data_IF_590714692466
#
_entry.id   IF_590714692466
#
_cell.length_a   1.000
_cell.length_b   1.000
_cell.length_c   1.000
_cell.angle_alpha   90.00
_cell.angle_beta   90.00
_cell.angle_gamma   90.00
#
_symmetry.space_group_name_H-M   'P 1'
#
loop_
_entity.id
_entity.type
_entity.pdbx_description
1 polymer ?
#
# COMPACT_ATOMS: atom_id res chain seq x y z
N UNK A 1 8.99 10.23 -54.51
CA UNK A 1 8.59 11.93 -53.91
C UNK A 1 7.61 11.21 -52.96
N UNK A 2 7.59 11.23 -51.69
CA UNK A 2 6.39 11.28 -50.78
C UNK A 2 7.05 11.71 -49.48
N UNK A 3 6.52 13.25 -49.42
CA UNK A 3 6.97 14.06 -48.63
C UNK A 3 6.16 14.03 -47.15
N UNK A 4 7.69 13.67 -46.13
CA UNK A 4 6.94 13.48 -44.28
C UNK A 4 6.56 15.30 -44.03
N UNK A 5 5.82 15.18 -43.95
CA UNK A 5 4.72 16.47 -43.20
C UNK A 5 4.89 16.43 -41.44
N UNK A 6 6.37 17.27 -40.65
CA UNK A 6 6.30 16.84 -39.36
C UNK A 6 5.49 17.81 -38.96
N UNK A 7 4.17 17.12 -37.96
CA UNK A 7 3.57 17.81 -37.11
C UNK A 7 4.70 18.23 -35.98
N UNK A 8 4.81 19.74 -36.33
CA UNK A 8 5.25 20.02 -34.74
C UNK A 8 4.01 20.51 -33.94
N UNK A 9 4.38 19.67 -32.55
CA UNK A 9 3.45 19.63 -31.50
C UNK A 9 3.88 20.97 -30.33
N UNK A 10 3.34 22.26 -30.35
CA UNK A 10 4.02 23.23 -29.79
C UNK A 10 2.86 22.62 -28.26
N UNK A 11 3.97 22.06 -27.43
CA UNK A 11 3.50 22.21 -26.15
C UNK A 11 3.20 23.91 -25.46
N UNK A 12 2.20 24.25 -25.18
CA UNK A 12 2.70 25.57 -24.11
C UNK A 12 2.73 25.18 -22.99
N UNK A 13 4.21 24.73 -23.15
CA UNK A 13 4.35 24.77 -21.30
C UNK A 13 4.31 26.33 -20.48
N UNK A 14 3.21 26.42 -19.63
CA UNK A 14 3.17 27.45 -18.58
C UNK A 14 4.05 27.79 -17.88
N UNK A 15 5.00 28.91 -18.79
CA UNK A 15 5.93 29.42 -18.01
C UNK A 15 5.61 29.85 -16.38
N UNK A 16 5.76 28.94 -15.92
CA UNK A 16 5.91 29.28 -14.20
C UNK A 16 7.02 29.49 -13.86
N UNK A 17 7.06 31.19 -13.42
CA UNK A 17 8.39 32.17 -13.11
C UNK A 17 8.87 31.26 -12.83
N UNK A 18 10.46 30.79 -12.97
CA UNK A 18 11.81 29.80 -12.44
C UNK A 18 12.22 31.31 -11.78
N UNK A 19 11.80 32.00 -10.69
CA UNK A 19 12.27 32.28 -8.96
C UNK A 19 13.30 31.60 -9.03
N UNK A 20 14.75 32.15 -8.81
CA UNK A 20 15.45 31.62 -8.40
C UNK A 20 15.59 31.12 -6.95
N UNK A 21 15.45 29.71 -6.99
CA UNK A 21 14.81 28.90 -5.78
C UNK A 21 16.19 29.18 -5.24
N UNK A 22 16.31 29.56 -3.79
CA UNK A 22 17.56 29.00 -2.61
C UNK A 22 18.04 27.39 -2.57
N UNK A 23 19.18 27.29 -3.51
CA UNK A 23 19.38 25.72 -3.53
C UNK A 23 20.38 25.24 -2.41
N UNK A 24 20.05 24.20 -1.52
CA UNK A 24 20.64 24.22 -0.29
C UNK A 24 20.92 22.18 -0.27
N UNK A 25 22.33 22.00 -0.57
CA UNK A 25 22.98 20.79 -1.06
C UNK A 25 23.52 20.38 0.54
N UNK A 26 23.23 19.29 0.08
CA UNK A 26 22.82 17.92 1.72
C UNK A 26 24.89 17.92 1.86
N UNK A 27 25.61 17.65 2.83
CA UNK A 27 26.92 17.07 3.10
C UNK A 27 26.98 15.66 2.83
N UNK A 28 27.44 15.38 2.08
CA UNK A 28 27.93 13.83 2.55
C UNK A 28 28.98 13.14 2.59
N UNK A 29 28.80 12.49 4.50
CA UNK A 29 30.55 11.98 4.57
C UNK A 29 30.77 10.81 3.40
N UNK A 30 30.17 10.42 2.68
CA UNK A 30 30.88 9.31 1.68
C UNK A 30 30.26 8.19 2.10
N UNK A 31 29.38 7.34 2.90
CA UNK A 31 29.22 6.82 3.73
C UNK A 31 30.00 6.32 4.65
N UNK A 32 31.03 6.95 5.35
CA UNK A 32 31.25 6.42 6.47
C UNK A 32 31.18 7.13 8.09
N UNK A 33 30.09 8.33 7.70
CA UNK A 33 29.95 8.42 9.34
C UNK A 33 28.93 8.53 8.87
N UNK A 34 27.67 9.03 10.29
CA UNK A 34 26.10 9.65 10.16
C UNK A 34 26.41 10.90 9.69
N UNK A 35 25.47 10.95 8.18
CA UNK A 35 25.11 12.76 8.43
C UNK A 35 23.42 12.87 8.31
N UNK A 36 23.27 12.28 9.54
CA UNK A 36 22.03 12.76 10.08
C UNK A 36 21.38 14.05 10.45
N UNK A 37 22.58 14.60 11.34
CA UNK A 37 22.68 15.79 11.90
C UNK A 37 22.70 16.85 10.83
N UNK A 38 23.67 16.71 10.05
CA UNK A 38 24.01 17.39 8.10
C UNK A 38 23.30 17.86 7.66
N UNK A 39 21.74 16.20 7.77
CA UNK A 39 20.91 16.60 6.51
C UNK A 39 19.62 17.33 7.71
N UNK A 40 19.41 17.00 8.92
CA UNK A 40 18.24 18.58 9.68
C UNK A 40 19.04 19.46 9.63
N UNK A 41 20.11 19.97 9.68
CA UNK A 41 20.47 21.23 9.97
C UNK A 41 20.09 21.96 8.60
N UNK A 42 20.16 21.10 7.59
CA UNK A 42 20.01 21.68 5.64
C UNK A 42 18.44 21.83 5.81
N UNK A 43 17.63 21.01 6.45
CA UNK A 43 16.35 20.89 6.31
C UNK A 43 15.78 22.34 7.07
N UNK A 44 15.93 22.44 8.53
CA UNK A 44 15.75 22.91 9.25
C UNK A 44 16.12 24.70 8.50
N UNK A 45 17.16 24.79 8.00
CA UNK A 45 17.54 26.35 7.26
C UNK A 45 17.02 26.84 5.72
N UNK A 46 16.73 25.33 5.27
CA UNK A 46 15.75 25.56 3.52
C UNK A 46 14.72 24.78 3.80
N UNK A 47 13.35 24.98 4.43
CA UNK A 47 12.09 24.93 5.19
C UNK A 47 11.55 25.47 4.30
N UNK A 48 11.91 26.64 3.16
CA UNK A 48 11.07 27.72 2.49
C UNK A 48 11.59 27.71 1.18
N UNK A 49 10.79 27.92 0.23
CA UNK A 49 11.07 28.77 -0.95
C UNK A 49 12.14 27.72 -1.94
N UNK A 50 12.73 26.86 -1.58
CA UNK A 50 13.77 26.04 -1.69
C UNK A 50 13.77 24.79 -2.49
N UNK A 51 15.46 24.17 -2.95
CA UNK A 51 15.61 23.07 -3.60
C UNK A 51 16.46 22.60 -2.50
N UNK A 52 16.57 21.69 -1.82
CA UNK A 52 17.29 20.91 -0.72
C UNK A 52 17.58 20.03 -2.09
N UNK A 53 19.07 19.30 -1.89
CA UNK A 53 19.90 18.51 -3.14
C UNK A 53 20.39 17.47 -1.96
N UNK A 54 20.26 16.03 -2.45
CA UNK A 54 21.14 15.05 -2.07
C UNK A 54 21.70 14.55 -3.41
N UNK A 55 23.09 14.33 -3.71
CA UNK A 55 23.86 14.84 -5.22
C UNK A 55 23.64 13.31 -5.51
N UNK A 56 23.99 13.37 -6.68
CA UNK A 56 23.90 11.88 -7.52
C UNK A 56 25.53 11.47 -6.97
N UNK A 57 25.55 9.87 -6.83
CA UNK A 57 26.48 9.66 -6.87
C UNK A 57 27.07 10.20 -5.01
N UNK A 58 26.36 10.29 -4.33
CA UNK A 58 26.67 10.37 -3.01
C UNK A 58 26.10 9.29 -2.20
N UNK A 59 26.91 8.98 -1.05
CA UNK A 59 25.86 7.87 -0.20
C UNK A 59 25.47 8.63 1.35
N UNK A 60 24.93 8.75 1.81
CA UNK A 60 24.24 9.45 3.49
C UNK A 60 23.80 8.64 4.15
N UNK A 61 24.60 8.25 5.02
CA UNK A 61 24.54 7.32 6.06
C UNK A 61 23.22 8.07 6.98
N UNK A 62 21.84 7.77 7.14
CA UNK A 62 21.36 8.38 7.99
C UNK A 62 20.57 8.02 9.32
N UNK A 63 21.77 7.58 10.15
CA UNK A 63 21.30 6.55 11.49
C UNK A 63 20.99 7.05 12.58
N UNK A 64 20.18 8.53 12.77
CA UNK A 64 18.73 8.98 13.24
C UNK A 64 17.53 9.78 12.61
N UNK A 65 16.73 9.36 13.19
CA UNK A 65 15.26 10.03 12.38
C UNK A 65 15.28 11.53 12.17
N UNK A 66 15.11 12.06 10.96
CA UNK A 66 15.15 12.86 10.40
C UNK A 66 13.40 13.57 10.58
N UNK A 67 12.73 14.75 10.74
CA UNK A 67 11.74 15.29 10.54
C UNK A 67 12.38 16.73 10.33
N UNK A 68 11.17 16.76 8.95
CA UNK A 68 11.01 18.54 8.67
C UNK A 68 9.47 18.47 8.64
N UNK A 69 8.90 19.09 9.51
CA UNK A 69 7.40 19.20 9.51
C UNK A 69 6.97 20.22 9.45
N UNK A 70 8.08 21.59 8.78
CA UNK A 70 6.89 22.94 8.53
C UNK A 70 7.64 23.18 7.29
N UNK A 71 7.78 22.66 6.46
CA UNK A 71 8.18 22.40 4.80
C UNK A 71 7.45 23.71 3.68
N UNK A 72 7.38 24.46 3.52
CA UNK A 72 6.66 25.35 2.51
C UNK A 72 6.95 25.37 0.94
N UNK A 73 6.92 25.45 -0.60
CA UNK A 73 7.07 25.04 -1.10
C UNK A 73 8.66 25.25 -1.63
N UNK A 74 8.91 23.33 -1.15
CA UNK A 74 10.35 22.56 -1.09
C UNK A 74 10.52 21.78 -2.12
N UNK A 75 11.28 21.69 -2.81
CA UNK A 75 11.88 20.48 -3.55
C UNK A 75 13.04 19.62 -2.74
N UNK A 76 12.92 19.09 -2.24
CA UNK A 76 13.44 17.29 -1.50
C UNK A 76 14.19 16.70 -2.91
N UNK A 77 14.96 17.11 -3.60
CA UNK A 77 15.66 16.47 -4.90
C UNK A 77 16.91 15.15 -4.44
N UNK A 78 16.39 14.06 -4.24
CA UNK A 78 17.00 12.78 -3.77
C UNK A 78 17.45 11.93 -4.88
N UNK A 79 18.63 12.42 -5.22
CA UNK A 79 19.40 11.89 -6.17
C UNK A 79 20.69 10.55 -5.77
N UNK A 80 21.09 10.79 -4.83
CA UNK A 80 21.69 10.16 -4.11
C UNK A 80 21.38 8.79 -3.47
N UNK A 81 22.30 8.12 -2.55
CA UNK A 81 21.66 7.03 -2.03
C UNK A 81 21.71 7.17 -0.26
N UNK A 82 20.60 6.64 -0.03
CA UNK A 82 20.52 7.13 1.82
C UNK A 82 20.62 5.25 2.32
N UNK A 83 21.37 5.47 3.59
CA UNK A 83 21.51 3.84 4.25
C UNK A 83 21.10 4.42 5.70
N UNK A 84 20.03 3.21 6.26
CA UNK A 84 19.99 3.62 7.31
C UNK A 84 20.74 2.55 8.36
N UNK A 85 20.38 2.41 9.96
CA UNK A 85 21.49 1.49 10.52
C UNK A 85 20.83 -0.17 10.21
N UNK A 86 21.52 -1.11 10.07
CA UNK A 86 22.10 -2.33 9.91
C UNK A 86 21.35 -3.13 11.50
N UNK A 87 22.40 -2.50 12.41
CA UNK A 87 22.19 -3.01 13.86
C UNK A 87 21.11 -2.90 14.32
N UNK A 88 20.30 -4.25 14.21
CA UNK A 88 18.26 -4.26 15.39
C UNK A 88 18.77 -3.32 16.40
N UNK A 89 19.63 -3.81 17.24
CA UNK A 89 19.76 -3.52 18.43
C UNK A 89 19.53 -1.66 18.44
N UNK A 90 20.19 -1.69 17.96
CA UNK A 90 20.91 0.10 17.73
C UNK A 90 18.95 0.95 17.19
N UNK A 91 18.46 0.06 16.15
CA UNK A 91 17.53 1.01 15.62
C UNK A 91 16.01 0.67 16.65
N UNK A 92 16.07 -0.72 17.49
CA UNK A 92 15.13 -0.34 18.59
C UNK A 92 15.45 0.06 19.70
N UNK A 93 16.62 0.65 20.07
CA UNK A 93 17.04 1.71 21.24
C UNK A 93 16.50 3.35 20.67
N UNK A 94 16.70 3.25 19.84
CA UNK A 94 16.61 4.74 18.72
C UNK A 94 14.88 4.88 18.79
N UNK A 95 14.45 3.64 18.95
CA UNK A 95 12.52 3.40 18.90
C UNK A 95 11.76 2.77 20.09
N UNK A 96 12.27 3.04 20.44
CA UNK A 96 12.08 2.29 22.39
C UNK A 96 11.06 3.16 22.71
N UNK A 97 10.87 5.00 22.60
CA UNK A 97 10.31 5.37 22.59
C UNK A 97 8.69 5.86 21.83
N UNK A 98 8.41 4.80 20.91
CA UNK A 98 7.27 4.92 19.76
C UNK A 98 7.87 4.73 18.60
N UNK A 99 6.19 4.34 17.79
CA UNK A 99 5.99 4.43 16.50
C UNK A 99 6.29 5.43 15.76
N UNK A 100 7.74 5.99 15.53
CA UNK A 100 8.01 6.54 14.31
C UNK A 100 8.35 6.67 13.42
N UNK A 101 8.32 7.41 12.43
CA UNK A 101 9.33 7.27 11.18
C UNK A 101 10.34 7.88 10.47
N UNK A 102 10.92 6.98 10.11
CA UNK A 102 12.21 7.51 10.03
C UNK A 102 12.59 8.85 9.39
N UNK A 103 11.96 9.04 8.53
CA UNK A 103 11.62 10.40 7.57
C UNK A 103 10.15 11.01 8.14
N UNK A 104 10.14 11.65 8.27
CA UNK A 104 8.64 13.34 8.74
C UNK A 104 8.68 13.99 7.94
N UNK A 105 7.69 14.03 6.72
CA UNK A 105 7.84 15.49 6.27
C UNK A 105 6.26 15.95 6.13
N UNK A 106 5.73 16.72 6.64
CA UNK A 106 5.06 17.76 6.93
C UNK A 106 5.25 19.32 6.22
N UNK A 107 3.70 19.96 5.67
CA UNK A 107 4.60 21.30 5.26
C UNK A 107 3.30 21.27 3.91
N UNK A 108 3.11 22.35 3.14
CA UNK A 108 2.29 22.83 2.12
C UNK A 108 3.48 22.55 0.52
N UNK A 109 2.62 22.27 -0.31
CA UNK A 109 3.18 22.54 -2.05
C UNK A 109 5.24 22.22 -1.76
N UNK A 110 4.99 20.19 -1.23
CA UNK A 110 6.47 19.85 -0.96
C UNK A 110 6.25 19.11 -1.65
N UNK A 111 7.71 18.68 -2.45
CA UNK A 111 7.86 17.80 -3.54
C UNK A 111 9.01 16.97 -3.14
N UNK A 112 8.80 15.52 -3.71
CA UNK A 112 9.78 14.78 -2.67
C UNK A 112 10.31 14.09 -4.48
N UNK A 113 11.02 14.38 -5.23
CA UNK A 113 11.91 14.43 -6.05
C UNK A 113 13.05 13.28 -6.19
N UNK A 114 12.47 11.76 -6.39
CA UNK A 114 13.46 10.78 -6.70
C UNK A 114 14.86 10.74 -7.98
N UNK A 115 15.71 10.17 -8.16
CA UNK A 115 16.47 9.57 -9.15
C UNK A 115 15.73 8.64 -10.48
N UNK A 116 15.67 9.32 -11.26
CA UNK A 116 14.91 8.15 -12.40
C UNK A 116 15.46 6.82 -12.59
N UNK A 117 16.38 7.37 -12.19
CA UNK A 117 17.76 6.27 -12.85
C UNK A 117 17.53 4.83 -11.70
N UNK A 118 17.29 3.82 -11.95
CA UNK A 118 17.22 2.33 -11.17
C UNK A 118 18.38 2.19 -10.59
N UNK A 119 19.31 2.82 -11.03
CA UNK A 119 20.83 2.37 -10.06
C UNK A 119 21.10 3.25 -8.77
N UNK A 120 20.24 4.40 -8.92
CA UNK A 120 20.79 5.52 -7.75
C UNK A 120 19.41 6.26 -6.72
N UNK A 121 19.47 6.88 -5.95
CA UNK A 121 18.16 7.49 -5.47
C UNK A 121 17.46 6.45 -4.34
N UNK A 122 18.07 5.09 -3.79
CA UNK A 122 17.40 4.33 -3.02
C UNK A 122 17.58 4.43 -1.72
N UNK A 123 16.57 4.14 -0.80
CA UNK A 123 16.66 4.10 0.43
C UNK A 123 16.93 2.81 0.90
N UNK A 124 18.09 2.53 1.36
CA UNK A 124 18.31 1.41 1.80
C UNK A 124 18.18 0.69 3.32
N UNK A 125 17.50 0.23 3.36
CA UNK A 125 16.14 -0.06 4.86
C UNK A 125 17.14 -1.26 5.81
N UNK A 126 17.66 -2.33 5.22
CA UNK A 126 18.11 -3.78 5.52
C UNK A 126 17.53 -4.42 5.98
N UNK A 127 16.10 -4.79 6.12
CA UNK A 127 15.09 -5.45 6.43
C UNK A 127 15.08 -6.54 6.54
N UNK A 128 16.33 -7.19 5.69
CA UNK A 128 16.08 -8.89 4.94
C UNK A 128 16.60 -9.06 7.09
N UNK A 129 17.94 -8.58 7.38
CA UNK A 129 18.17 -9.31 9.01
C UNK A 129 17.12 -9.12 9.98
N UNK A 130 16.32 -8.09 9.91
CA UNK A 130 14.80 -8.21 10.77
C UNK A 130 14.07 -9.11 10.39
N UNK A 131 13.62 -9.12 8.87
CA UNK A 131 12.28 -11.25 8.56
C UNK A 131 13.47 -11.89 8.79
N UNK A 132 14.57 -12.35 8.89
CA UNK A 132 15.43 -13.48 8.70
C UNK A 132 15.24 -13.99 10.59
N UNK A 133 15.40 -12.48 11.30
CA UNK A 133 15.68 -12.65 12.77
C UNK A 133 14.27 -13.24 13.80
N UNK A 134 12.70 -12.62 12.71
CA UNK A 134 11.35 -12.55 13.26
C UNK A 134 11.37 -14.34 12.67
N UNK A 135 11.52 -14.48 11.55
CA UNK A 135 11.82 -15.83 11.34
C UNK A 135 12.16 -17.23 12.07
N UNK A 136 13.20 -16.49 12.91
CA UNK A 136 13.88 -18.02 13.80
C UNK A 136 12.94 -17.81 15.17
N UNK A 137 12.69 -16.54 15.47
CA UNK A 137 11.82 -16.43 16.53
C UNK A 137 10.26 -17.23 16.58
N UNK A 138 9.68 -17.27 15.24
CA UNK A 138 8.36 -17.59 14.98
C UNK A 138 7.23 -16.36 15.38
N UNK A 139 7.53 -15.49 15.45
CA UNK A 139 6.76 -14.28 15.21
C UNK A 139 6.51 -13.59 13.58
N UNK A 140 5.38 -12.39 13.97
CA UNK A 140 4.58 -11.52 13.27
C UNK A 140 5.25 -10.64 13.33
N UNK A 141 6.54 -10.09 13.53
CA UNK A 141 7.32 -8.75 13.33
C UNK A 141 8.23 -9.03 15.12
N UNK A 142 9.39 -8.56 14.91
CA UNK A 142 10.10 -8.25 15.97
C UNK A 142 9.26 -6.95 16.58
N UNK A 143 9.38 -6.82 17.91
CA UNK A 143 9.29 -5.39 18.39
C UNK A 143 9.88 -4.34 17.77
N UNK A 144 9.30 -2.97 17.84
CA UNK A 144 10.04 -1.71 18.03
C UNK A 144 10.67 -1.93 16.71
N UNK A 145 9.87 -1.35 15.01
CA UNK A 145 10.51 -1.87 13.92
C UNK A 145 10.10 -0.70 13.37
N UNK A 146 10.93 0.16 12.98
CA UNK A 146 10.39 1.39 12.54
C UNK A 146 9.69 1.69 11.25
N UNK A 147 9.03 2.61 10.92
CA UNK A 147 8.07 2.90 9.74
C UNK A 147 9.45 3.81 8.58
N UNK A 148 9.32 3.81 7.47
CA UNK A 148 9.94 4.33 6.52
C UNK A 148 10.22 5.70 6.70
N UNK A 149 8.70 6.33 6.70
CA UNK A 149 8.24 7.46 5.73
C UNK A 149 6.85 8.35 5.75
N UNK A 150 7.05 9.13 6.97
CA UNK A 150 5.42 9.68 6.80
C UNK A 150 5.26 11.39 5.81
N UNK A 151 4.57 11.22 5.20
CA UNK A 151 4.48 12.11 3.94
C UNK A 151 3.58 12.78 4.00
N UNK A 152 3.00 14.04 5.14
CA UNK A 152 2.05 14.84 5.26
C UNK A 152 1.80 16.24 4.83
N UNK A 153 1.11 16.17 3.49
CA UNK A 153 1.61 17.32 2.59
C UNK A 153 -0.28 17.62 2.38
N UNK A 154 0.00 19.33 2.13
CA UNK A 154 -0.97 19.84 1.05
C UNK A 154 -0.32 20.23 -0.08
N UNK A 155 -1.10 19.84 -0.86
CA UNK A 155 -0.40 20.03 -2.83
C UNK A 155 1.07 19.24 -2.73
N UNK A 156 1.08 18.05 -2.49
CA UNK A 156 2.24 17.22 -2.40
C UNK A 156 2.45 16.49 -3.49
N UNK A 157 3.77 16.39 -4.03
CA UNK A 157 4.21 15.72 -5.05
C UNK A 157 5.61 14.74 -4.42
N UNK A 158 5.01 13.58 -4.59
CA UNK A 158 6.62 12.64 -5.12
C UNK A 158 6.63 11.68 -6.03
N UNK A 159 7.60 11.72 -6.81
CA UNK A 159 8.00 11.04 -7.49
C UNK A 159 9.06 10.32 -7.46
N UNK A 160 9.68 9.00 -8.17
CA UNK A 160 10.54 8.07 -8.19
C UNK A 160 11.25 7.64 -6.70
N UNK A 161 10.00 7.42 -6.11
CA UNK A 161 10.42 6.75 -4.49
C UNK A 161 10.98 5.61 -4.74
N UNK A 162 12.14 5.46 -3.92
CA UNK A 162 12.67 3.98 -4.24
C UNK A 162 12.93 3.42 -2.71
N UNK A 163 12.57 2.34 -2.33
CA UNK A 163 12.79 1.58 -0.68
C UNK A 163 13.60 0.51 -1.50
N UNK A 164 14.01 -0.19 -0.70
CA UNK A 164 14.86 -0.95 -0.80
C UNK A 164 15.01 -1.95 0.63
N UNK A 165 14.26 -3.33 0.85
CA UNK A 165 14.32 -3.68 2.17
C UNK A 165 14.16 -2.90 2.72
N UNK A 166 12.55 -2.40 2.96
CA UNK A 166 11.65 -1.80 4.37
C UNK A 166 11.78 -2.60 5.49
N UNK A 167 12.19 -2.05 6.26
CA UNK A 167 11.88 -2.73 8.42
C UNK A 167 10.41 -3.43 8.32
N UNK A 168 9.75 -2.78 7.90
CA UNK A 168 7.96 -2.62 8.16
C UNK A 168 7.86 -1.48 7.32
N UNK A 169 6.61 -1.20 7.39
CA UNK A 169 5.63 0.12 6.73
C UNK A 169 7.05 1.27 5.93
N UNK A 170 6.32 1.42 4.65
CA UNK A 170 7.53 2.41 3.73
C UNK A 170 6.73 3.47 3.49
N UNK A 171 5.14 3.85 3.38
CA UNK A 171 5.12 5.22 3.30
C UNK A 171 3.70 5.54 3.76
N UNK A 172 3.48 6.32 4.78
CA UNK A 172 2.39 7.00 5.76
C UNK A 172 1.51 8.20 4.87
N UNK A 173 0.96 8.11 3.94
CA UNK A 173 0.40 9.83 3.47
C UNK A 173 -0.72 10.13 4.21
N UNK A 174 -1.17 11.65 4.50
CA UNK A 174 -1.62 12.21 5.31
C UNK A 174 -1.97 13.83 4.68
N UNK A 175 -3.15 14.05 4.68
CA UNK A 175 -3.35 15.73 3.80
C UNK A 175 -3.99 15.36 3.07
N UNK A 176 -3.64 16.63 1.95
CA UNK A 176 -4.82 16.57 0.63
C UNK A 176 -4.14 17.25 -0.64
N UNK A 177 -4.43 16.87 -1.74
CA UNK A 177 -4.24 17.19 -3.46
C UNK A 177 -2.68 17.16 -3.38
N UNK A 178 -2.82 15.18 -3.23
CA UNK A 178 -1.24 14.52 -3.39
C UNK A 178 -0.68 13.31 -4.57
N UNK A 179 0.23 13.52 -4.99
CA UNK A 179 0.49 12.72 -6.42
C UNK A 179 1.55 12.21 -6.40
N UNK A 180 1.55 10.94 -6.35
CA UNK A 180 2.44 10.12 -6.05
C UNK A 180 3.00 9.20 -7.75
N UNK A 181 4.04 9.11 -7.95
CA UNK A 181 4.26 8.79 -9.26
C UNK A 181 5.58 7.52 -9.36
N UNK A 182 5.87 6.54 -10.35
CA UNK A 182 7.09 6.31 -10.30
C UNK A 182 7.50 5.30 -8.89
N UNK A 183 6.80 5.07 -8.08
CA UNK A 183 7.61 4.72 -6.80
C UNK A 183 7.58 3.14 -6.93
N UNK A 184 9.28 2.43 -6.50
CA UNK A 184 9.64 1.13 -6.53
C UNK A 184 9.60 0.49 -4.73
N UNK A 185 8.87 -0.36 -4.28
CA UNK A 185 9.49 -1.22 -3.14
C UNK A 185 9.86 -2.19 -3.39
N UNK A 186 10.96 -2.62 -3.05
CA UNK A 186 11.61 -4.17 -3.35
C UNK A 186 11.89 -4.50 -1.66
N UNK A 187 10.76 -5.63 -1.29
CA UNK A 187 10.93 -6.07 0.01
C UNK A 187 11.08 -7.83 -0.28
N UNK A 188 11.67 -8.15 -1.67
CA UNK A 188 11.66 -9.27 -2.30
C UNK A 188 12.96 -10.24 -1.24
N UNK A 189 12.30 -11.47 -0.12
CA UNK A 189 13.66 -11.76 0.50
C UNK A 189 14.40 -12.72 -0.03
N UNK A 190 15.97 -12.87 0.67
CA UNK A 190 17.05 -13.38 0.14
C UNK A 190 16.96 -14.46 1.00
N UNK A 191 16.54 -15.22 1.94
CA UNK A 191 16.45 -16.27 2.94
C UNK A 191 14.62 -16.93 2.52
N UNK A 192 13.59 -16.67 2.11
CA UNK A 192 12.46 -16.67 2.36
C UNK A 192 11.90 -16.56 3.48
N UNK A 193 12.96 -15.60 4.69
CA UNK A 193 11.39 -15.21 5.37
C UNK A 193 10.92 -14.09 4.85
N UNK A 194 9.73 -14.18 5.64
CA UNK A 194 8.82 -13.17 5.16
C UNK A 194 8.78 -11.87 5.71
N UNK A 195 8.64 -11.20 4.58
CA UNK A 195 8.91 -9.34 5.13
C UNK A 195 7.33 -9.17 5.38
N UNK A 196 7.11 -9.17 6.44
CA UNK A 196 5.92 -9.39 7.75
C UNK A 196 5.67 -7.34 7.74
N UNK A 197 4.69 -7.21 7.05
CA UNK A 197 4.23 -5.63 7.39
C UNK A 197 5.00 -5.20 6.85
N UNK A 198 5.34 -5.29 5.30
CA UNK A 198 6.31 -4.11 4.49
C UNK A 198 5.50 -3.40 3.61
N UNK A 199 4.07 -3.35 4.22
CA UNK A 199 3.15 -2.32 3.30
C UNK A 199 3.84 -1.16 2.62
N UNK A 200 3.22 -0.97 1.03
CA UNK A 200 3.49 -0.03 0.27
C UNK A 200 3.34 1.43 0.48
N UNK A 201 1.97 1.35 0.34
CA UNK A 201 1.62 2.72 0.09
C UNK A 201 0.49 3.27 0.95
N UNK A 202 0.27 3.59 2.36
CA UNK A 202 -0.56 3.42 3.38
C UNK A 202 -1.47 4.89 3.37
N UNK A 203 -2.52 4.89 2.52
CA UNK A 203 -3.10 6.18 2.29
C UNK A 203 -3.97 6.63 3.13
N UNK A 204 -4.37 7.79 4.10
CA UNK A 204 -5.66 8.67 4.85
C UNK A 204 -5.63 9.80 4.38
N UNK A 205 -5.54 10.50 3.40
CA UNK A 205 -5.58 11.37 2.55
C UNK A 205 -6.98 11.69 1.53
N UNK A 206 -6.79 12.94 1.21
CA UNK A 206 -8.16 13.47 0.60
C UNK A 206 -7.45 13.90 -1.17
N UNK A 207 -8.01 13.61 -2.04
CA UNK A 207 -7.69 14.07 -3.59
C UNK A 207 -6.53 13.50 -3.60
N UNK A 208 -5.88 12.11 -4.07
CA UNK A 208 -4.49 11.43 -3.93
C UNK A 208 -5.05 10.90 -5.19
N UNK A 209 -4.11 10.29 -6.02
CA UNK A 209 -3.58 10.16 -7.18
C UNK A 209 -2.26 9.64 -7.69
N UNK A 210 -2.66 8.18 -7.31
CA UNK A 210 -1.08 7.34 -7.40
C UNK A 210 -1.35 6.70 -8.97
N UNK A 211 0.25 6.18 -9.17
CA UNK A 211 -0.15 6.12 -10.58
C UNK A 211 1.42 5.37 -10.77
N UNK A 212 2.01 4.65 -11.92
CA UNK A 212 2.98 3.71 -12.71
C UNK A 212 3.95 3.09 -11.50
N UNK A 213 2.96 2.59 -10.86
CA UNK A 213 4.37 2.09 -9.04
C UNK A 213 4.51 0.52 -9.24
N UNK A 214 5.16 -0.11 -8.84
CA UNK A 214 5.98 -1.33 -8.97
C UNK A 214 6.48 -1.64 -7.21
N UNK A 215 5.27 -2.70 -6.82
CA UNK A 215 5.49 -2.68 -5.22
C UNK A 215 5.34 -4.22 -5.15
N UNK A 216 6.53 -4.79 -4.73
CA UNK A 216 7.11 -5.98 -4.39
C UNK A 216 7.13 -6.42 -2.81
N UNK A 217 6.02 -6.53 -2.39
CA UNK A 217 6.11 -6.48 -0.50
C UNK A 217 5.33 -8.02 -0.01
N UNK A 218 5.25 -8.04 1.52
CA UNK A 218 4.66 -8.90 2.13
C UNK A 218 3.44 -8.56 2.87
N UNK A 219 2.91 -7.71 2.17
CA UNK A 219 1.72 -7.12 3.07
C UNK A 219 0.98 -6.38 2.14
N UNK A 220 0.16 -5.03 2.47
CA UNK A 220 -0.84 -4.49 1.26
C UNK A 220 0.10 -3.72 0.95
N UNK A 221 0.03 -3.63 -0.90
CA UNK A 221 0.92 -2.88 -1.28
C UNK A 221 0.33 -1.56 -1.64
N UNK A 222 -1.37 -0.99 -1.71
CA UNK A 222 -1.71 -0.20 -0.90
C UNK A 222 -3.08 -0.22 0.08
N UNK A 223 -2.60 0.39 0.86
CA UNK A 223 -3.46 0.29 2.07
C UNK A 223 -4.62 1.57 2.41
N UNK A 224 -6.08 1.46 2.00
CA UNK A 224 -6.84 2.95 2.44
C UNK A 224 -7.26 2.64 3.62
N UNK A 225 -7.40 3.85 4.38
CA UNK A 225 -7.31 3.91 5.86
C UNK A 225 -8.39 5.25 5.86
N UNK A 226 -8.84 5.45 7.43
CA UNK A 226 -10.58 6.11 7.71
C UNK A 226 -9.33 7.47 7.24
N UNK A 227 -10.64 8.15 6.73
CA UNK A 227 -10.99 9.29 6.57
C UNK A 227 -10.52 9.72 4.74
N UNK A 228 -9.61 8.64 4.51
CA UNK A 228 -9.98 8.71 2.93
C UNK A 228 -11.08 9.03 1.69
N UNK A 229 -9.99 10.14 0.86
CA UNK A 229 -11.85 10.41 -0.02
C UNK A 229 -10.89 10.76 -1.58
N UNK A 230 -11.96 10.68 -2.29
CA UNK A 230 -10.98 10.91 -3.80
C UNK A 230 -10.06 10.34 -4.13
N UNK A 231 -9.50 8.86 -3.67
CA UNK A 231 -8.55 8.29 -4.29
C UNK A 231 -8.48 7.54 -5.74
N UNK A 232 -7.23 7.59 -6.28
CA UNK A 232 -7.11 6.82 -7.73
C UNK A 232 -6.06 6.16 -7.26
N UNK A 233 -5.52 4.99 -7.98
CA UNK A 233 -5.02 4.47 -7.57
C UNK A 233 -4.88 3.49 -8.96
N UNK A 234 -3.49 3.49 -9.77
CA UNK A 234 -3.67 3.19 -11.47
C UNK A 234 -2.40 3.07 -12.03
N UNK A 235 -2.25 2.44 -13.19
CA UNK A 235 -1.18 1.87 -13.90
C UNK A 235 0.35 1.20 -13.21
N UNK A 236 -0.04 0.22 -11.89
CA UNK A 236 0.39 -0.16 -11.58
C UNK A 236 0.69 -1.41 -11.10
N UNK A 237 2.20 -2.18 -10.80
CA UNK A 237 2.67 -3.54 -10.85
C UNK A 237 2.65 -4.02 -9.68
N UNK A 238 1.78 -5.08 -8.52
CA UNK A 238 2.06 -5.35 -7.33
C UNK A 238 2.61 -6.82 -7.55
N UNK A 239 3.06 -7.25 -6.45
CA UNK A 239 3.59 -8.95 -6.59
C UNK A 239 3.85 -9.23 -5.42
N UNK A 240 5.16 -10.50 -5.66
CA UNK A 240 5.98 -11.24 -4.95
C UNK A 240 4.85 -11.79 -3.84
N UNK A 241 4.76 -11.39 -2.72
CA UNK A 241 3.67 -11.68 -1.43
C UNK A 241 2.41 -11.06 -1.04
N UNK A 242 2.59 -10.25 -1.93
CA UNK A 242 1.94 -9.37 -1.44
C UNK A 242 0.18 -9.14 -0.92
N UNK A 243 -0.47 -8.82 -0.12
CA UNK A 243 -1.95 -8.67 0.27
C UNK A 243 -3.07 -7.78 -0.39
N UNK A 244 -2.72 -7.32 -1.61
CA UNK A 244 -3.37 -6.72 -2.72
C UNK A 244 -3.42 -5.15 -2.27
N UNK A 245 -4.93 -4.57 -3.00
CA UNK A 245 -5.40 -3.39 -2.80
C UNK A 245 -6.30 -3.75 -1.74
N UNK A 246 -6.12 -2.91 -0.37
CA UNK A 246 -6.67 -3.24 0.59
C UNK A 246 -7.38 -2.17 1.14
N UNK A 247 -8.70 -1.87 1.25
CA UNK A 247 -9.85 -1.07 2.39
C UNK A 247 -9.28 -1.29 3.61
N UNK A 248 -9.52 -0.80 4.75
CA UNK A 248 -9.03 -1.06 5.84
C UNK A 248 -7.56 -1.75 6.61
N UNK A 249 -7.71 -2.35 7.51
CA UNK A 249 -9.03 -2.42 8.81
C UNK A 249 -9.37 -1.48 9.16
N UNK A 250 -11.23 -1.20 8.93
CA UNK A 250 -11.95 -0.11 10.11
C UNK A 250 -12.69 -0.77 10.86
N UNK A 251 -13.27 0.13 11.74
CA UNK A 251 -14.01 -0.33 12.78
C UNK A 251 -13.06 -0.68 14.36
N UNK A 252 -11.73 -0.78 14.36
CA UNK A 252 -11.19 -1.32 15.43
C UNK A 252 -11.49 -0.53 16.41
N UNK A 253 -11.75 0.69 16.74
CA UNK A 253 -12.41 1.62 17.46
C UNK A 253 -14.12 1.48 17.17
N UNK A 254 -14.90 0.62 18.45
CA UNK A 254 -16.36 0.23 18.32
C UNK A 254 -16.89 1.81 18.47
N UNK A 255 -16.07 2.70 19.32
CA UNK A 255 -16.46 4.40 19.39
C UNK A 255 -16.70 4.98 18.44
N UNK A 256 -15.84 4.75 17.60
CA UNK A 256 -15.71 5.42 16.46
C UNK A 256 -16.35 5.39 15.07
N UNK A 257 -16.95 6.25 14.45
CA UNK A 257 -17.53 6.25 13.05
C UNK A 257 -16.49 6.59 12.12
N UNK A 258 -16.44 5.57 11.31
CA UNK A 258 -14.69 5.58 9.99
C UNK A 258 -15.09 5.64 8.60
N UNK A 259 -14.95 6.37 7.93
CA UNK A 259 -15.79 7.02 6.86
C UNK A 259 -14.26 6.95 5.52
N UNK A 260 -14.91 6.31 4.69
CA UNK A 260 -14.11 6.16 3.16
C UNK A 260 -14.92 6.57 2.07
N UNK A 261 -14.99 7.19 0.96
CA UNK A 261 -15.76 7.60 -0.04
C UNK A 261 -14.70 7.42 -1.68
N UNK A 262 -15.09 7.44 -2.31
CA UNK A 262 -15.35 7.76 -4.07
C UNK A 262 -13.33 7.23 -4.02
N UNK A 263 -13.11 5.76 -4.10
CA UNK A 263 -11.91 5.17 -4.30
C UNK A 263 -11.90 4.21 -5.26
N UNK A 264 -10.92 4.60 -6.47
CA UNK A 264 -10.63 3.84 -7.69
C UNK A 264 -9.19 3.47 -7.87
N UNK A 265 -9.45 1.86 -7.58
CA UNK A 265 -7.92 1.03 -8.40
C UNK A 265 -8.25 0.54 -9.83
N UNK A 266 -7.19 0.85 -10.69
CA UNK A 266 -7.53 0.48 -12.34
C UNK A 266 -6.73 0.35 -13.39
N UNK A 267 -6.32 -0.71 -13.84
CA UNK A 267 -5.84 -0.84 -15.14
C UNK A 267 -4.06 -1.81 -13.75
N UNK A 268 -4.38 -2.77 -12.81
CA UNK A 268 -3.78 -3.27 -11.85
C UNK A 268 -3.19 -4.37 -12.67
N UNK A 269 -1.95 -4.99 -12.39
CA UNK A 269 -1.80 -6.43 -12.16
C UNK A 269 -0.96 -6.68 -10.98
N UNK A 270 -1.64 -7.85 -10.60
CA UNK A 270 -1.03 -8.60 -9.49
C UNK A 270 -0.46 -10.01 -9.63
N UNK A 271 0.64 -9.72 -9.03
CA UNK A 271 1.45 -11.40 -9.62
C UNK A 271 1.91 -12.02 -8.36
N UNK A 272 1.46 -13.07 -8.05
CA UNK A 272 1.99 -14.11 -6.32
C UNK A 272 1.66 -13.64 -5.34
N UNK A 273 0.04 -12.66 -5.60
CA UNK A 273 -0.29 -12.01 -3.97
C UNK A 273 -1.42 -13.15 -3.42
N UNK A 274 -1.32 -13.05 -1.92
CA UNK A 274 -2.50 -13.62 -1.16
C UNK A 274 -3.41 -13.03 -1.78
N UNK A 275 -3.77 -11.68 -1.76
CA UNK A 275 -5.02 -11.13 -2.59
C UNK A 275 -4.68 -10.12 -3.74
N UNK A 276 -5.39 -9.72 -4.36
CA UNK A 276 -5.65 -8.45 -5.24
C UNK A 276 -6.68 -7.49 -4.74
N UNK A 277 -7.97 -7.79 -4.55
CA UNK A 277 -9.29 -6.64 -4.28
C UNK A 277 -9.05 -6.96 -2.45
N UNK A 278 -8.89 -6.45 -1.18
CA UNK A 278 -9.58 -6.87 -0.47
C UNK A 278 -10.12 -5.29 0.73
N UNK A 279 -11.23 -5.93 1.34
CA UNK A 279 -11.25 -5.11 2.16
C UNK A 279 -11.73 -5.94 3.85
N UNK A 280 -11.40 -5.05 4.61
CA UNK A 280 -11.31 -5.69 6.10
C UNK A 280 -11.98 -4.40 6.57
N UNK A 281 -12.68 -4.91 8.10
CA UNK A 281 -13.47 -4.39 8.92
C UNK A 281 -13.75 -4.97 10.33
N UNK A 282 -13.69 -4.97 11.30
CA UNK A 282 -13.87 -5.32 12.52
C UNK A 282 -15.10 -5.80 12.94
N UNK A 283 -15.37 -7.09 13.42
CA UNK A 283 -17.28 -7.13 14.11
C UNK A 283 -16.88 -5.97 15.19
N UNK A 284 -18.51 -5.39 15.17
CA UNK A 284 -18.58 -4.49 15.99
C UNK A 284 -18.26 -2.88 15.77
N UNK A 285 -17.48 -2.81 14.28
CA UNK A 285 -16.78 -1.80 14.29
C UNK A 285 -18.02 -0.79 13.72
N UNK A 286 -18.04 0.63 13.42
CA UNK A 286 -19.39 1.58 12.77
C UNK A 286 -18.15 2.40 11.75
N UNK A 287 -19.22 2.43 10.47
CA UNK A 287 -18.13 3.53 9.32
C UNK A 287 -19.27 3.32 8.64
N UNK A 288 -19.18 4.07 7.38
CA UNK A 288 -19.15 3.96 5.78
C UNK A 288 -18.00 4.12 4.62
N UNK A 289 -18.31 3.00 4.07
CA UNK A 289 -17.47 3.05 2.61
C UNK A 289 -17.98 2.68 1.61
N UNK A 290 -18.09 4.02 0.68
CA UNK A 290 -18.87 3.77 -0.40
C UNK A 290 -17.99 4.67 -1.67
N UNK A 291 -19.17 3.85 -2.94
CA UNK A 291 -18.42 4.32 -3.76
C UNK A 291 -16.98 3.80 -4.74
N UNK A 292 -16.56 2.64 -4.12
CA UNK A 292 -15.52 1.98 -4.27
C UNK A 292 -15.22 1.14 -5.60
N UNK A 293 -14.40 1.05 -6.89
CA UNK A 293 -14.15 0.15 -7.73
C UNK A 293 -12.67 -0.39 -7.74
N UNK A 294 -12.48 -1.20 -8.32
CA UNK A 294 -11.59 -1.87 -8.70
C UNK A 294 -12.28 -2.84 -10.15
N UNK A 295 -11.41 -1.85 -11.23
CA UNK A 295 -11.22 -1.80 -12.56
C UNK A 295 -10.38 -2.23 -13.38
N UNK A 296 -10.34 -2.89 -14.35
CA UNK A 296 -8.92 -3.79 -15.19
C UNK A 296 -7.72 -4.76 -14.63
N UNK A 297 -8.35 -5.26 -13.84
CA UNK A 297 -7.56 -6.14 -13.11
C UNK A 297 -7.03 -6.99 -13.41
N UNK A 298 -5.85 -7.35 -13.27
CA UNK A 298 -4.87 -8.62 -14.20
C UNK A 298 -4.45 -9.66 -13.37
N UNK A 299 -4.59 -10.75 -12.94
CA UNK A 299 -4.06 -11.71 -11.93
C UNK A 299 -2.94 -12.86 -12.32
N UNK A 300 -2.36 -12.93 -11.93
CA UNK A 300 -1.75 -14.04 -12.22
C UNK A 300 -1.01 -14.61 -10.61
N UNK A 301 -1.68 -15.77 -10.94
CA UNK A 301 -1.30 -17.02 -9.03
C UNK A 301 -1.77 -16.13 -8.38
N UNK A 302 -2.83 -15.29 -8.18
CA UNK A 302 -3.25 -14.58 -6.73
C UNK A 302 -4.17 -15.73 -5.74
N UNK A 303 -3.99 -16.22 -4.67
CA UNK A 303 -4.45 -17.01 -3.88
C UNK A 303 -5.83 -16.52 -3.72
N UNK A 304 -6.26 -15.64 -3.48
CA UNK A 304 -7.69 -15.03 -3.16
C UNK A 304 -8.33 -14.16 -4.26
N UNK A 305 -8.57 -13.94 -5.25
CA UNK A 305 -8.64 -13.06 -6.06
C UNK A 305 -9.20 -11.26 -5.48
N UNK A 306 -10.25 -11.62 -4.96
CA UNK A 306 -11.44 -10.58 -4.32
C UNK A 306 -11.60 -11.25 -3.03
N UNK A 307 -11.82 -10.51 -1.49
CA UNK A 307 -11.58 -11.16 -0.19
C UNK A 307 -12.33 -9.62 0.73
N UNK A 308 -13.13 -9.90 0.69
CA UNK A 308 -13.89 -8.55 1.63
C UNK A 308 -14.74 -9.56 2.75
N UNK A 309 -14.14 -9.12 3.92
CA UNK A 309 -14.34 -9.36 5.46
C UNK A 309 -15.37 -8.41 6.21
N UNK A 310 -16.18 -8.82 7.14
CA UNK A 310 -16.27 -8.01 8.42
C UNK A 310 -16.00 -8.56 9.53
N UNK A 311 -15.17 -9.40 9.47
CA UNK A 311 -14.67 -9.88 10.78
C UNK A 311 -13.51 -9.78 11.15
N UNK A 312 -13.22 -9.08 10.63
CA UNK A 312 -11.32 -9.01 10.44
C UNK A 312 -11.07 -9.14 11.92
N UNK A 313 -9.33 -9.94 12.16
CA UNK A 313 -8.92 -9.52 13.19
C UNK A 313 -7.85 -9.89 12.88
N UNK A 314 -6.50 -9.61 13.92
CA UNK A 314 -4.74 -9.21 13.47
C UNK A 314 -4.51 -10.52 13.62
N UNK A 315 -3.51 -10.91 12.85
CA UNK A 315 -2.49 -12.33 12.83
C UNK A 315 -1.90 -12.38 14.04
N UNK A 316 -2.01 -13.41 14.43
CA UNK A 316 -1.37 -14.15 15.90
C UNK A 316 -2.17 -13.47 16.77
N UNK A 317 -3.05 -12.72 16.75
CA UNK A 317 -3.88 -12.44 18.18
C UNK A 317 -5.25 -12.33 18.07
N UNK A 318 -5.61 -13.13 19.46
CA UNK A 318 -7.06 -13.79 19.85
C UNK A 318 -8.15 -12.85 19.08
N UNK A 319 -9.08 -12.80 18.61
CA UNK A 319 -9.72 -12.24 18.30
C UNK A 319 -10.81 -11.59 19.69
N UNK A 320 -10.94 -10.53 19.95
CA UNK A 320 -11.24 -9.64 20.93
C UNK A 320 -12.60 -10.03 21.01
N UNK A 321 -13.50 -10.35 22.16
CA UNK A 321 -14.75 -10.31 22.35
C UNK A 321 -15.34 -9.47 21.97
N UNK A 322 -16.10 -9.04 20.75
CA UNK A 322 -16.64 -7.39 20.34
C UNK A 322 -18.07 -8.16 20.66
N UNK A 323 -19.14 -7.30 20.50
CA UNK A 323 -20.28 -7.57 20.33
C UNK A 323 -20.75 -7.31 18.71
N UNK A 324 -21.23 -8.62 18.55
CA UNK A 324 -21.61 -8.39 16.92
C UNK A 324 -23.37 -8.05 16.92
N UNK A 325 -22.78 -6.31 16.58
CA UNK A 325 -24.58 -5.69 16.67
C UNK A 325 -24.05 -4.57 15.57
N UNK A 326 -23.17 -4.43 15.01
CA UNK A 326 -22.84 -3.37 14.60
C UNK A 326 -21.68 -3.87 13.52
N UNK A 327 -21.68 -3.34 11.89
CA UNK A 327 -20.65 -3.53 10.63
C UNK A 327 -20.33 -1.96 10.47
N UNK A 328 -19.13 -1.83 9.96
CA UNK A 328 -19.15 -0.92 8.75
C UNK A 328 -19.64 -1.24 7.44
N UNK A 329 -20.58 0.45 6.89
CA UNK A 329 -21.81 -0.21 5.93
C UNK A 329 -20.83 -0.03 4.69
N UNK A 330 -21.36 -1.13 4.14
CA UNK A 330 -20.61 -1.16 2.26
C UNK A 330 -21.39 -0.46 1.68
N UNK A 331 -21.51 0.52 0.41
CA UNK A 331 -22.54 0.93 -0.40
C UNK A 331 -21.85 1.09 -1.76
N UNK A 332 -22.58 0.77 -3.11
CA UNK A 332 -21.66 0.74 -4.33
C UNK A 332 -20.40 0.41 -4.18
N UNK A 333 -20.37 -0.79 -4.68
CA UNK A 333 -18.59 -1.44 -4.78
C UNK A 333 -18.73 -1.93 -6.14
N UNK A 334 -17.83 -2.30 -7.23
CA UNK A 334 -17.94 -2.25 -8.28
C UNK A 334 -16.57 -3.01 -8.54
N UNK A 335 -16.70 -4.54 -9.00
CA UNK A 335 -15.47 -5.19 -9.54
C UNK A 335 -15.85 -5.42 -11.26
N UNK A 336 -14.97 -4.67 -12.16
CA UNK A 336 -15.27 -4.63 -13.63
C UNK A 336 -13.72 -4.94 -14.29
N UNK A 337 -14.14 -5.92 -15.29
CA UNK A 337 -13.38 -6.77 -16.62
C UNK A 337 -12.17 -6.87 -15.44
N UNK A 338 -11.86 -8.13 -14.47
CA UNK A 338 -11.11 -8.92 -14.39
C UNK A 338 -10.79 -9.88 -14.65
N UNK A 339 -9.15 -10.40 -15.18
CA UNK A 339 -8.87 -11.23 -15.88
C UNK A 339 -7.70 -12.37 -15.25
N UNK A 340 -7.46 -13.16 -15.09
CA UNK A 340 -6.57 -14.29 -14.78
C UNK A 340 -6.37 -15.56 -13.87
N UNK A 341 -5.64 -15.70 -13.27
CA UNK A 341 -5.33 -16.71 -12.64
C UNK A 341 -5.29 -17.25 -11.33
N UNK A 342 -5.74 -18.22 -10.69
CA UNK A 342 -5.87 -18.26 -9.02
C UNK A 342 -4.57 -19.25 -8.93
N UNK A 343 -4.02 -18.97 -7.32
CA UNK A 343 -3.23 -19.63 -7.37
C UNK A 343 -3.64 -20.93 -6.59
N UNK A 344 -3.58 -22.45 -7.20
CA UNK A 344 -4.72 -23.47 -6.97
C UNK A 344 -3.22 -24.39 -6.77
N UNK A 345 -1.87 -23.81 -7.22
CA UNK A 345 -0.83 -25.19 -7.24
C UNK A 345 0.08 -25.03 -5.86
N UNK A 346 -0.21 -23.90 -5.16
CA UNK A 346 0.58 -23.37 -3.90
C UNK A 346 -0.10 -22.48 -3.06
N UNK A 347 -1.03 -22.51 -2.68
CA UNK A 347 -2.20 -21.38 -2.34
C UNK A 347 -1.76 -20.79 -0.79
N UNK A 348 -1.71 -19.94 -0.57
CA UNK A 348 -1.05 -18.83 0.53
C UNK A 348 -0.16 -18.07 0.11
N UNK A 349 0.72 -17.08 1.12
CA UNK A 349 1.89 -16.92 1.40
C UNK A 349 2.65 -17.16 2.87
N UNK A 350 3.52 -16.65 2.79
CA UNK A 350 4.75 -16.78 4.17
C UNK A 350 4.26 -16.16 5.22
N UNK A 351 3.16 -15.55 4.89
CA UNK A 351 2.58 -14.62 6.60
C UNK A 351 1.71 -15.60 7.61
N UNK A 352 1.31 -17.10 7.36
CA UNK A 352 1.09 -18.39 7.65
C UNK A 352 1.91 -17.96 9.71
N UNK A 353 1.14 -17.82 10.76
CA UNK A 353 1.33 -17.44 11.68
C UNK A 353 0.78 -18.52 12.90
N UNK A 354 -0.31 -19.22 12.21
CA UNK A 354 -0.63 -20.00 13.32
C UNK A 354 -1.01 -21.37 12.36
N UNK A 355 -1.67 -22.69 12.81
CA UNK A 355 -1.96 -23.79 12.19
C UNK A 355 -3.79 -24.29 12.92
N UNK A 356 -4.48 -24.09 12.10
CA UNK A 356 -4.53 -24.21 10.41
C UNK A 356 -4.35 -22.38 10.34
N UNK A 357 -3.49 -21.85 9.30
CA UNK A 357 -3.13 -20.74 8.43
C UNK A 357 -4.14 -19.66 9.23
N UNK A 358 -4.23 -18.15 9.41
CA UNK A 358 -4.76 -17.36 9.38
C UNK A 358 -5.89 -17.33 8.82
N UNK A 359 -5.68 -16.60 6.99
CA UNK A 359 -6.83 -17.03 6.16
C UNK A 359 -7.39 -18.29 5.96
N UNK A 360 -7.38 -19.05 6.98
CA UNK A 360 -7.81 -20.82 6.51
C UNK A 360 -8.92 -20.86 7.54
N UNK A 361 -9.30 -19.88 8.14
CA UNK A 361 -10.08 -20.35 9.03
C UNK A 361 -11.39 -18.95 9.11
N UNK A 362 -12.67 -19.70 9.92
CA UNK A 362 -14.01 -19.07 9.61
C UNK A 362 -14.20 -19.02 8.57
N UNK A 363 -14.05 -19.19 7.11
CA UNK A 363 -14.97 -19.18 6.42
C UNK A 363 -15.40 -21.20 5.69
N UNK A 364 -16.55 -20.77 5.08
CA UNK A 364 -17.20 -22.33 5.46
C UNK A 364 -16.40 -22.55 3.54
N UNK A 365 -15.87 -24.36 4.00
CA UNK A 365 -15.79 -25.03 3.27
C UNK A 365 -14.45 -24.69 1.96
N UNK A 366 -13.63 -23.90 2.65
CA UNK A 366 -12.46 -23.11 1.74
C UNK A 366 -11.47 -24.60 0.85
N UNK A 367 -11.61 -23.95 -0.66
CA UNK A 367 -10.83 -24.91 -1.25
C UNK A 367 -9.75 -24.46 -2.45
N UNK A 368 -9.78 -23.01 -1.85
CA UNK A 368 -8.41 -22.23 -2.94
C UNK A 368 -8.56 -21.99 -4.01
N UNK A 369 -10.03 -22.18 -4.76
CA UNK A 369 -10.06 -21.87 -6.20
C UNK A 369 -11.35 -21.26 -5.93
N UNK A 370 -11.38 -20.44 -5.03
CA UNK A 370 -12.54 -18.92 -5.05
C UNK A 370 -12.00 -17.59 -5.93
N UNK A 371 -13.05 -17.71 -6.99
CA UNK A 371 -12.83 -16.47 -7.36
C UNK A 371 -13.01 -15.15 -6.60
N UNK A 372 -14.05 -15.45 -5.90
CA UNK A 372 -14.80 -14.60 -5.33
C UNK A 372 -14.96 -14.68 -3.67
N UNK A 373 -14.93 -13.59 -2.48
CA UNK A 373 -15.27 -14.15 -1.19
C UNK A 373 -15.63 -13.19 -0.59
N UNK A 374 -17.01 -13.05 -0.17
CA UNK A 374 -17.81 -12.20 0.51
C UNK A 374 -18.60 -12.47 1.46
N UNK A 375 -17.87 -11.86 2.69
CA UNK A 375 -18.51 -11.97 4.17
C UNK A 375 -18.90 -10.63 4.28
N UNK A 376 -20.14 -10.69 4.21
CA UNK A 376 -20.91 -9.54 5.22
C UNK A 376 -21.49 -10.16 6.14
N UNK A 377 -21.46 -9.20 7.53
CA UNK A 377 -21.10 -9.98 8.67
C UNK A 377 -22.94 -9.34 9.54
N UNK A 378 -23.60 -8.04 9.00
CA UNK A 378 -24.66 -7.94 9.14
C UNK A 378 -25.86 -7.70 7.86
N UNK A 379 -27.17 -8.08 8.31
CA UNK A 379 -27.96 -8.53 6.74
C UNK A 379 -27.85 -7.06 5.81
N UNK A 380 -28.01 -6.30 6.20
CA UNK A 380 -27.74 -4.80 5.64
C UNK A 380 -26.17 -4.72 5.18
N UNK A 381 -25.55 -4.90 5.29
CA UNK A 381 -24.00 -4.25 5.70
C UNK A 381 -23.26 -4.13 3.96
N UNK A 382 -24.03 -5.02 3.51
CA UNK A 382 -23.08 -4.75 1.55
C UNK A 382 -24.50 -4.67 1.15
N UNK A 383 -24.36 -3.64 0.31
CA UNK A 383 -25.54 -3.33 -0.32
C UNK A 383 -24.96 -2.12 -1.91
N UNK A 384 -25.44 -2.49 -3.21
CA UNK A 384 -25.07 -2.09 -4.33
C UNK A 384 -23.62 -2.73 -5.03
N UNK A 385 -23.43 -3.67 -4.45
CA UNK A 385 -22.24 -4.71 -5.13
C UNK A 385 -22.71 -5.06 -6.61
N UNK A 386 -21.50 -5.00 -7.62
CA UNK A 386 -21.79 -4.76 -8.85
C UNK A 386 -20.43 -5.80 -9.48
N UNK A 387 -20.68 -7.15 -9.93
CA UNK A 387 -19.21 -7.73 -10.54
C UNK A 387 -19.78 -8.02 -12.07
N UNK A 388 -19.11 -7.27 -13.30
CA UNK A 388 -19.08 -7.16 -14.18
C UNK A 388 -17.70 -7.68 -15.16
N UNK A 389 -18.06 -8.63 -16.05
CA UNK A 389 -16.90 -8.77 -17.18
C UNK A 389 -15.46 -9.88 -16.09
N UNK A 390 -15.64 -11.05 -15.44
CA UNK A 390 -14.95 -11.15 -14.22
C UNK A 390 -14.58 -12.92 -15.08
N UNK A 391 -13.01 -12.78 -15.40
CA UNK A 391 -12.82 -14.28 -15.96
C UNK A 391 -11.40 -14.28 -15.24
N UNK A 392 -11.80 -15.15 -14.17
CA UNK A 392 -10.90 -15.60 -13.05
C UNK A 392 -11.03 -16.91 -13.19
N UNK A 393 -10.06 -18.11 -13.52
CA UNK A 393 -9.82 -19.28 -13.30
C UNK A 393 -8.82 -19.62 -12.51
N UNK A 394 -8.78 -21.15 -11.70
CA UNK A 394 -7.80 -21.74 -11.08
C UNK A 394 -7.10 -22.09 -12.38
N UNK A 395 -5.31 -21.99 -12.05
CA UNK A 395 -4.47 -22.49 -12.47
C UNK A 395 -4.37 -23.91 -12.93
N UNK A 396 -5.43 -24.85 -12.06
CA UNK A 396 -5.41 -26.33 -12.06
C UNK A 396 -6.65 -26.30 -12.79
N UNK A 397 -7.29 -25.50 -13.59
CA UNK A 397 -8.14 -25.72 -14.57
C UNK A 397 -9.43 -26.30 -13.93
N UNK A 398 -9.98 -26.31 -12.55
CA UNK A 398 -10.55 -26.28 -11.60
C UNK A 398 -11.76 -25.64 -11.91
N UNK A 399 -12.95 -26.30 -11.39
CA UNK A 399 -13.88 -24.72 -11.42
C UNK A 399 -14.11 -23.83 -10.50
N UNK A 400 -14.11 -22.54 -10.92
CA UNK A 400 -13.62 -21.88 -9.87
C UNK A 400 -14.72 -21.66 -8.97
N UNK A 401 -14.98 -21.30 -7.63
CA UNK A 401 -16.04 -21.29 -6.47
C UNK A 401 -15.88 -19.92 -6.02
N UNK A 402 -17.22 -19.23 -5.39
CA UNK A 402 -17.70 -18.30 -4.72
C UNK A 402 -18.12 -18.89 -3.21
N UNK A 403 -17.39 -18.27 -2.23
CA UNK A 403 -18.29 -17.36 -1.43
C UNK A 403 -19.03 -16.24 -0.93
N UNK A 404 -20.15 -16.64 -0.23
CA UNK A 404 -20.97 -15.16 -0.20
C UNK A 404 -22.06 -15.71 0.90
N UNK A 405 -21.60 -14.58 1.72
CA UNK A 405 -22.39 -14.77 2.98
C UNK A 405 -22.99 -13.21 3.05
N UNK A 406 -24.33 -13.43 3.62
CA UNK A 406 -25.43 -11.94 3.45
C UNK A 406 -25.41 -11.23 2.42
N UNK A 407 -24.89 -11.22 1.30
CA UNK A 407 -24.64 -10.88 -0.02
C UNK A 407 -25.95 -10.94 -0.92
N UNK A 408 -27.33 -10.44 -0.57
CA UNK A 408 -28.25 -11.16 -0.72
C UNK A 408 -28.41 -10.58 -2.21
N UNK A 409 -29.30 -10.87 -2.99
CA UNK A 409 -29.56 -10.38 -4.17
C UNK A 409 -30.72 -9.43 -4.09
N UNK A 410 -31.20 -9.10 -3.31
CA UNK A 410 -32.05 -8.13 -2.82
C UNK A 410 -31.74 -6.97 -2.85
N UNK A 411 -30.53 -6.71 -1.63
CA UNK A 411 -29.64 -5.53 -1.28
C UNK A 411 -28.82 -5.34 -2.70
N UNK A 412 -28.49 -6.36 -3.55
CA UNK A 412 -27.26 -6.38 -4.99
C UNK A 412 -28.22 -6.69 -5.86
N UNK A 413 -29.36 -6.02 -6.69
CA UNK A 413 -30.09 -6.47 -7.60
C UNK A 413 -28.91 -6.74 -8.90
N UNK A 414 -28.00 -6.05 -9.03
CA UNK A 414 -27.19 -5.82 -10.44
C UNK A 414 -25.86 -6.64 -10.07
N UNK A 415 -25.90 -7.93 -8.98
CA UNK A 415 -24.47 -8.09 -8.37
C UNK A 415 -23.70 -9.46 -9.76
N UNK A 416 -24.48 -9.68 -10.64
CA UNK A 416 -23.94 -10.03 -11.76
C UNK A 416 -23.07 -11.30 -11.49
N UNK A 417 -23.59 -12.26 -10.52
CA UNK A 417 -22.87 -13.94 -10.38
C UNK A 417 -24.03 -14.05 -9.39
N UNK A 418 -24.18 -15.52 -9.39
CA UNK A 418 -24.95 -16.27 -8.53
C UNK A 418 -24.49 -16.13 -7.17
N UNK A 419 -24.86 -15.78 -6.26
CA UNK A 419 -23.98 -15.49 -4.70
C UNK A 419 -24.71 -16.52 -3.87
N UNK A 420 -24.18 -18.21 -4.36
CA UNK A 420 -24.96 -19.30 -3.31
C UNK A 420 -23.57 -19.66 -3.29
N UNK A 421 -22.87 -20.52 -2.13
CA UNK A 421 -21.52 -21.20 -1.83
C UNK A 421 -21.41 -22.25 -2.74
N UNK A 422 -20.37 -22.20 -3.62
CA UNK A 422 -20.69 -23.45 -4.68
C UNK A 422 -19.37 -22.93 -6.06
N UNK A 423 -19.62 -23.59 -6.98
CA UNK A 423 -19.27 -23.08 -8.47
C UNK A 423 -19.70 -21.57 -8.46
N UNK A 424 -18.39 -20.95 -9.03
CA UNK A 424 -18.47 -19.75 -9.26
C UNK A 424 -19.45 -19.55 -10.59
N UNK A 425 -20.70 -19.06 -11.06
CA UNK A 425 -20.83 -18.54 -12.27
C UNK A 425 -21.27 -17.07 -12.51
N UNK A 426 -20.74 -16.75 -13.32
CA UNK A 426 -21.06 -15.04 -14.09
C UNK A 426 -22.69 -15.34 -14.75
N UNK A 427 -23.19 -13.80 -14.67
CA UNK A 427 -24.73 -14.04 -14.63
C UNK A 427 -24.78 -13.48 -16.32
#
# INVERSE_FOLDING_TARGET
MISLRSLSLVLLVGTVSAACRKQCVVPASGGTLSDSAAIQEVLDRCNRDSLILFEEGSNYNVFEPIAALNLTNVILSVQGNLHLPQDISAVQKIVAGGNGHWFDFAGTDIQYIGNSDISHGWIYSYGQAWWSANAKAGGTGLPNRPHLMAFKATNGVMNYFKSSKPVAWNLAVKGSNIKIANAVVDSVSEDWSFPFNTDGVGIGATDVHVTDCVIYNGDDAFAISDGAKNVVVERSIIGYQTHGMSIGSLGSDAKKFYTVSNIRFDDITVAGGLYAARFKSWVGGQGLVKDVSWSNIRLHNVTFPIFITQTYSDQGKASANRPNNSSVQMRNFKWDNWAGSINSYDPGDGSCASNPCWYNVGLPNLKHNEAIIVECNEDDSCQGFEFDNMRIYPQDMTAPSVICMKATAALNPNLGIDCRNGTYVPL
#
